data_IF_964322990584
#
_entry.id   IF_964322990584
#
_cell.length_a   1.000
_cell.length_b   1.000
_cell.length_c   1.000
_cell.angle_alpha   90.00
_cell.angle_beta   90.00
_cell.angle_gamma   90.00
#
_symmetry.space_group_name_H-M   'P 1'
#
loop_
_entity.id
_entity.type
_entity.pdbx_description
1 polymer ?
#
# COMPACT_ATOMS: atom_id res chain seq x y z
N UNK A 1 69.98 -63.62 -14.88
CA UNK A 1 68.44 -63.93 -15.13
C UNK A 1 67.65 -64.06 -14.19
N UNK A 2 67.14 -63.11 -13.54
CA UNK A 2 66.04 -62.52 -12.47
C UNK A 2 64.63 -63.41 -13.06
N UNK A 3 64.17 -64.18 -12.39
CA UNK A 3 62.70 -64.16 -13.00
C UNK A 3 62.06 -64.59 -11.72
N UNK A 4 61.12 -63.02 -11.16
CA UNK A 4 60.12 -62.77 -9.89
C UNK A 4 59.08 -63.28 -10.40
N UNK A 5 57.83 -64.11 -10.31
CA UNK A 5 56.62 -64.56 -10.40
C UNK A 5 55.69 -63.58 -9.83
N UNK A 6 55.56 -62.57 -10.78
CA UNK A 6 54.15 -61.63 -10.50
C UNK A 6 52.61 -62.71 -9.58
N UNK A 7 52.20 -61.67 -8.43
CA UNK A 7 51.28 -61.77 -7.63
C UNK A 7 50.64 -60.69 -7.57
N UNK A 8 49.22 -60.49 -9.08
CA UNK A 8 48.18 -58.95 -9.32
C UNK A 8 47.43 -59.21 -8.42
N UNK A 9 47.53 -57.75 -7.63
CA UNK A 9 46.62 -57.41 -6.97
C UNK A 9 45.87 -56.70 -7.26
N UNK A 10 44.46 -57.03 -7.82
CA UNK A 10 43.19 -56.28 -8.01
C UNK A 10 43.41 -55.08 -8.60
N UNK A 11 43.22 -54.36 -9.41
CA UNK A 11 42.23 -53.24 -10.16
C UNK A 11 41.44 -52.86 -9.48
N UNK A 12 41.66 -51.38 -8.62
CA UNK A 12 40.26 -50.77 -8.02
C UNK A 12 40.17 -50.02 -9.53
N UNK A 13 39.05 -50.11 -10.02
CA UNK A 13 38.46 -48.85 -10.73
C UNK A 13 37.64 -47.94 -9.84
N UNK A 14 38.35 -47.38 -9.49
CA UNK A 14 37.88 -46.08 -8.87
C UNK A 14 37.60 -44.92 -9.66
N UNK A 15 36.36 -45.05 -10.78
CA UNK A 15 36.75 -44.04 -11.57
C UNK A 15 36.30 -42.74 -10.87
N UNK A 16 36.84 -41.47 -11.15
CA UNK A 16 36.75 -40.13 -11.01
C UNK A 16 35.38 -39.70 -11.27
N UNK A 17 34.50 -39.64 -10.86
CA UNK A 17 33.26 -38.79 -11.49
C UNK A 17 33.24 -37.53 -11.47
N UNK A 18 33.94 -36.93 -12.20
CA UNK A 18 34.13 -35.69 -12.62
C UNK A 18 32.92 -34.94 -12.29
N UNK A 19 33.11 -33.76 -11.00
CA UNK A 19 31.96 -33.42 -10.71
C UNK A 19 31.55 -32.47 -12.15
N UNK A 20 30.36 -32.33 -12.67
CA UNK A 20 29.54 -31.53 -13.80
C UNK A 20 30.12 -30.30 -13.76
N UNK A 21 30.74 -29.79 -14.91
CA UNK A 21 31.45 -29.09 -15.57
C UNK A 21 29.83 -28.18 -15.66
N UNK A 22 30.24 -26.95 -14.88
CA UNK A 22 29.07 -25.65 -14.99
C UNK A 22 29.42 -24.94 -16.19
N UNK A 23 28.73 -25.53 -17.03
CA UNK A 23 29.04 -24.38 -18.73
C UNK A 23 28.59 -23.15 -18.36
N UNK A 24 29.51 -22.06 -18.89
CA UNK A 24 29.21 -20.67 -19.21
C UNK A 24 27.50 -20.22 -19.06
N UNK A 25 27.13 -19.53 -18.06
CA UNK A 25 25.72 -19.06 -18.16
C UNK A 25 25.39 -18.21 -19.05
N UNK A 26 24.33 -18.56 -20.05
CA UNK A 26 23.60 -17.68 -20.92
C UNK A 26 22.61 -16.67 -20.68
N UNK A 27 22.13 -16.61 -19.45
CA UNK A 27 21.09 -16.26 -18.98
C UNK A 27 21.29 -14.61 -18.52
N UNK A 28 20.38 -13.93 -19.49
CA UNK A 28 20.35 -12.29 -19.20
C UNK A 28 19.60 -11.89 -18.69
N UNK A 29 19.79 -10.37 -18.29
CA UNK A 29 19.02 -9.66 -16.95
C UNK A 29 18.45 -8.74 -17.20
N UNK A 30 17.12 -8.99 -17.11
CA UNK A 30 16.39 -7.52 -17.30
C UNK A 30 15.82 -6.59 -15.99
N UNK A 31 15.71 -5.63 -15.69
CA UNK A 31 15.55 -5.19 -14.20
C UNK A 31 14.36 -4.97 -14.45
N UNK A 32 13.31 -5.24 -13.44
CA UNK A 32 11.80 -5.37 -12.74
C UNK A 32 11.75 -4.28 -11.84
N UNK A 33 10.87 -2.69 -12.39
CA UNK A 33 10.83 -2.08 -11.24
C UNK A 33 9.72 -1.42 -12.03
N UNK A 34 8.59 -1.69 -10.89
CA UNK A 34 6.96 -0.94 -11.17
C UNK A 34 6.88 0.48 -9.87
N UNK A 35 5.70 0.53 -9.62
CA UNK A 35 5.33 1.39 -8.58
C UNK A 35 6.22 0.72 -7.00
N UNK A 36 5.16 -0.83 -6.78
CA UNK A 36 5.40 -1.40 -5.56
C UNK A 36 6.13 -2.36 -5.44
N UNK A 37 7.17 -2.50 -6.24
CA UNK A 37 8.06 -3.82 -6.62
C UNK A 37 9.89 -3.93 -7.22
N UNK A 38 10.38 -4.45 -7.22
CA UNK A 38 11.74 -4.58 -7.73
C UNK A 38 11.98 -6.21 -8.38
N UNK A 39 12.68 -6.27 -9.17
CA UNK A 39 12.90 -7.63 -9.29
C UNK A 39 14.20 -7.39 -10.41
N UNK A 40 14.06 -8.72 -10.94
CA UNK A 40 14.83 -9.19 -12.18
C UNK A 40 14.36 -10.21 -12.91
N UNK A 41 13.90 -9.92 -14.39
CA UNK A 41 13.74 -11.02 -15.21
C UNK A 41 15.15 -11.57 -15.85
N UNK A 42 15.56 -12.94 -15.66
CA UNK A 42 16.26 -14.00 -15.99
C UNK A 42 15.71 -14.33 -16.97
N UNK A 43 16.53 -14.16 -18.48
CA UNK A 43 16.23 -15.50 -19.54
C UNK A 43 17.52 -15.97 -20.53
N UNK A 44 17.06 -17.34 -20.43
CA UNK A 44 18.04 -17.64 -20.84
C UNK A 44 17.59 -18.92 -22.25
N UNK A 45 18.20 -18.49 -23.75
CA UNK A 45 17.61 -18.51 -25.05
C UNK A 45 18.07 -20.26 -25.25
N UNK A 46 19.16 -20.48 -24.76
CA UNK A 46 20.30 -22.15 -24.59
C UNK A 46 18.74 -23.54 -23.98
N UNK A 47 18.50 -22.85 -23.21
CA UNK A 47 17.72 -23.30 -21.56
C UNK A 47 16.42 -23.39 -22.15
N UNK A 48 16.19 -22.08 -22.57
CA UNK A 48 14.32 -22.19 -23.04
C UNK A 48 13.70 -21.50 -22.05
N UNK A 49 13.95 -20.76 -20.83
CA UNK A 49 14.05 -20.45 -19.70
C UNK A 49 13.71 -19.08 -19.76
N UNK A 50 12.89 -18.54 -19.16
CA UNK A 50 12.47 -17.16 -18.46
C UNK A 50 11.93 -17.27 -16.67
N UNK A 51 12.79 -16.51 -15.90
CA UNK A 51 12.09 -16.69 -14.72
C UNK A 51 12.03 -14.99 -14.28
N UNK A 52 10.72 -15.00 -13.55
CA UNK A 52 11.30 -13.42 -12.63
C UNK A 52 11.28 -13.61 -10.79
N UNK A 53 12.14 -12.96 -10.57
CA UNK A 53 12.52 -12.80 -9.58
C UNK A 53 12.42 -11.43 -8.74
N UNK A 54 11.08 -11.48 -8.25
CA UNK A 54 10.76 -10.40 -7.17
C UNK A 54 10.94 -9.74 -6.10
N UNK A 55 10.61 -8.69 -5.68
CA UNK A 55 9.88 -8.32 -4.45
C UNK A 55 9.07 -7.26 -4.26
N UNK A 56 7.96 -7.22 -3.54
CA UNK A 56 6.63 -6.17 -3.48
C UNK A 56 7.46 -5.57 -1.94
N UNK A 57 7.41 -3.81 -2.08
CA UNK A 57 8.02 -3.59 -1.28
C UNK A 57 7.33 -1.98 -0.56
N UNK A 58 6.10 -2.03 -0.97
CA UNK A 58 5.36 -0.80 -0.40
C UNK A 58 4.15 -0.82 0.68
N UNK A 59 3.42 -2.55 0.09
CA UNK A 59 2.30 -2.42 0.96
C UNK A 59 2.47 -3.98 1.87
N UNK A 60 2.53 -3.74 3.35
CA UNK A 60 2.38 -4.62 4.29
C UNK A 60 3.60 -4.99 4.31
N UNK A 61 3.91 -6.55 4.63
CA UNK A 61 5.00 -6.80 4.67
C UNK A 61 6.21 -7.13 3.20
N UNK A 62 6.97 -7.21 3.30
CA UNK A 62 8.10 -7.80 2.15
C UNK A 62 7.59 -9.25 1.95
N UNK A 63 7.44 -9.18 0.35
CA UNK A 63 6.83 -10.28 -0.09
C UNK A 63 7.67 -10.54 -1.16
N UNK A 64 8.51 -11.66 -1.00
CA UNK A 64 9.63 -12.15 -2.27
C UNK A 64 8.86 -13.29 -2.98
N UNK A 65 9.38 -13.02 -4.47
CA UNK A 65 8.79 -14.19 -5.21
C UNK A 65 9.65 -14.31 -6.60
N UNK A 66 9.65 -15.77 -6.83
CA UNK A 66 10.19 -16.35 -7.90
C UNK A 66 9.31 -17.56 -8.74
N UNK A 67 9.14 -16.78 -10.12
CA UNK A 67 7.75 -16.90 -10.56
C UNK A 67 9.07 -17.76 -12.36
N UNK A 68 8.83 -19.14 -12.48
CA UNK A 68 8.89 -19.60 -14.07
C UNK A 68 7.95 -19.12 -14.78
N UNK A 69 8.30 -18.22 -15.88
CA UNK A 69 7.91 -17.82 -16.66
C UNK A 69 7.45 -18.66 -18.24
N UNK A 70 6.07 -19.14 -18.46
CA UNK A 70 6.03 -19.83 -19.82
C UNK A 70 6.22 -18.71 -20.72
N UNK A 71 7.22 -18.98 -21.65
CA UNK A 71 7.66 -18.62 -22.86
C UNK A 71 7.32 -19.13 -24.33
N UNK A 72 6.38 -18.56 -25.31
CA UNK A 72 5.60 -19.66 -25.62
C UNK A 72 6.83 -19.92 -27.16
N UNK A 73 7.89 -19.17 -27.13
CA UNK A 73 9.05 -19.70 -28.46
C UNK A 73 9.75 -21.07 -28.17
N UNK A 74 9.73 -21.33 -26.53
CA UNK A 74 10.00 -22.88 -26.20
C UNK A 74 9.39 -23.64 -25.98
N UNK A 75 8.08 -24.05 -26.49
CA UNK A 75 6.84 -25.42 -26.20
C UNK A 75 7.80 -26.60 -26.72
N UNK A 76 9.03 -26.40 -26.85
CA UNK A 76 9.29 -27.96 -27.94
C UNK A 76 9.40 -29.25 -26.62
N UNK A 77 8.78 -30.47 -27.05
CA UNK A 77 8.33 -31.16 -25.77
C UNK A 77 9.47 -32.42 -25.66
N UNK A 78 10.55 -31.87 -25.82
CA UNK A 78 11.72 -33.13 -25.52
C UNK A 78 13.03 -32.63 -24.56
N UNK A 79 12.56 -31.14 -24.44
CA UNK A 79 14.34 -30.59 -23.52
C UNK A 79 13.93 -29.69 -22.60
N UNK A 80 13.22 -30.08 -21.73
CA UNK A 80 12.83 -29.20 -20.37
C UNK A 80 13.82 -29.06 -19.28
N UNK A 81 14.78 -28.18 -19.59
CA UNK A 81 15.08 -27.93 -18.27
C UNK A 81 14.41 -27.26 -17.21
N UNK A 82 15.16 -27.99 -15.80
CA UNK A 82 14.06 -28.08 -14.86
C UNK A 82 14.81 -26.90 -13.67
N UNK A 83 13.85 -26.32 -13.17
CA UNK A 83 14.66 -25.56 -11.93
C UNK A 83 14.92 -25.59 -11.05
N UNK A 84 15.80 -25.91 -10.10
CA UNK A 84 16.05 -26.59 -8.84
C UNK A 84 16.38 -25.60 -7.71
N UNK A 85 15.64 -25.37 -6.42
CA UNK A 85 16.65 -24.96 -5.43
C UNK A 85 16.77 -25.51 -4.02
N UNK A 86 18.29 -25.25 -3.56
CA UNK A 86 18.37 -25.84 -1.98
C UNK A 86 18.23 -27.62 -1.99
N UNK A 87 18.81 -27.62 -3.35
CA UNK A 87 18.80 -29.75 -3.55
C UNK A 87 17.53 -29.76 -3.19
N UNK A 88 16.16 -29.34 -3.13
CA UNK A 88 15.26 -30.27 -3.37
C UNK A 88 14.31 -29.96 -4.56
N UNK A 89 13.90 -30.76 -4.93
CA UNK A 89 12.99 -31.17 -5.79
C UNK A 89 12.25 -30.23 -7.22
N UNK A 90 12.38 -30.28 -8.10
CA UNK A 90 12.06 -29.25 -9.13
C UNK A 90 10.89 -28.44 -8.82
N UNK A 91 10.89 -26.86 -9.25
CA UNK A 91 9.88 -25.97 -9.31
C UNK A 91 9.17 -26.05 -10.44
N UNK A 92 7.86 -26.43 -10.20
CA UNK A 92 6.82 -26.30 -11.32
C UNK A 92 6.06 -25.09 -11.36
N UNK A 93 5.98 -24.57 -10.26
CA UNK A 93 5.36 -23.16 -10.27
C UNK A 93 6.11 -22.11 -9.36
N UNK A 94 5.40 -20.96 -8.82
CA UNK A 94 5.42 -19.73 -8.44
C UNK A 94 5.94 -20.50 -6.75
N UNK A 95 7.18 -19.77 -6.47
CA UNK A 95 7.43 -19.86 -4.67
C UNK A 95 7.47 -18.09 -4.03
N UNK A 96 6.61 -18.29 -3.40
CA UNK A 96 6.68 -17.07 -2.98
C UNK A 96 7.43 -17.10 -0.93
N UNK A 97 8.17 -16.23 -0.77
CA UNK A 97 8.84 -15.82 0.36
C UNK A 97 8.42 -14.96 1.33
N UNK A 98 8.03 -15.07 2.50
CA UNK A 98 7.86 -13.86 3.81
C UNK A 98 8.99 -13.63 4.32
N UNK A 99 10.58 -14.40 4.24
CA UNK A 99 11.65 -14.12 4.53
C UNK A 99 12.35 -13.49 3.77
N UNK A 100 13.00 -12.61 4.22
CA UNK A 100 14.43 -12.35 3.45
C UNK A 100 15.62 -13.41 3.45
N UNK A 101 15.80 -14.04 4.78
CA UNK A 101 16.86 -15.26 4.92
C UNK A 101 16.28 -16.23 3.89
N UNK A 102 15.36 -16.93 3.77
CA UNK A 102 14.84 -17.97 2.87
C UNK A 102 14.94 -17.70 2.17
N UNK A 103 14.49 -16.50 1.30
CA UNK A 103 14.83 -15.90 0.05
C UNK A 103 15.99 -15.67 -0.55
N UNK A 104 17.18 -15.36 0.51
CA UNK A 104 18.64 -15.20 0.15
C UNK A 104 19.09 -16.86 0.27
N UNK A 105 18.90 -17.61 0.81
CA UNK A 105 19.39 -18.61 0.70
C UNK A 105 18.74 -19.74 -0.91
N UNK A 106 17.19 -19.40 -0.50
CA UNK A 106 16.64 -19.94 -2.43
C UNK A 106 17.33 -19.72 -3.28
N UNK A 107 17.60 -18.27 -3.09
CA UNK A 107 18.05 -17.94 -4.76
C UNK A 107 19.99 -17.73 -4.72
N UNK A 108 20.47 -17.78 -4.03
CA UNK A 108 22.05 -18.33 -3.89
C UNK A 108 22.21 -19.57 -4.50
N UNK A 109 21.09 -20.27 -4.13
CA UNK A 109 21.11 -22.47 -4.45
C UNK A 109 20.31 -22.29 -6.23
N UNK A 110 19.61 -21.54 -6.63
CA UNK A 110 18.84 -21.50 -7.86
C UNK A 110 19.67 -21.75 -9.13
N UNK A 111 18.85 -22.76 -9.82
CA UNK A 111 19.86 -23.52 -10.89
C UNK A 111 18.85 -23.68 -11.95
N UNK A 112 19.24 -23.94 -12.92
CA UNK A 112 18.68 -24.51 -14.26
C UNK A 112 19.26 -25.79 -14.80
N UNK A 113 18.75 -26.47 -15.05
CA UNK A 113 18.92 -28.08 -15.09
C UNK A 113 18.72 -28.71 -16.17
N UNK A 114 19.39 -29.42 -17.08
CA UNK A 114 19.00 -29.95 -18.30
C UNK A 114 18.43 -31.79 -18.35
N UNK A 115 17.72 -31.86 -18.84
CA UNK A 115 17.61 -33.36 -19.18
C UNK A 115 18.83 -34.32 -19.10
N UNK A 116 19.18 -35.49 -18.44
CA UNK A 116 20.27 -36.50 -18.10
C UNK A 116 20.32 -36.59 -19.72
N UNK A 117 21.84 -36.99 -20.29
CA UNK A 117 21.95 -37.47 -21.34
C UNK A 117 22.14 -39.07 -21.68
N UNK A 118 22.27 -39.59 -22.54
CA UNK A 118 22.30 -41.14 -22.87
C UNK A 118 23.48 -41.36 -22.07
N UNK A 119 24.91 -40.55 -22.73
CA UNK A 119 25.92 -41.07 -22.10
C UNK A 119 26.70 -40.15 -21.50
N UNK A 120 26.33 -39.19 -20.50
CA UNK A 120 26.32 -38.19 -19.64
C UNK A 120 25.69 -37.34 -18.86
N UNK A 121 25.66 -36.82 -17.51
CA UNK A 121 25.46 -36.22 -16.65
C UNK A 121 24.85 -34.99 -16.72
N UNK A 122 23.61 -34.23 -16.59
CA UNK A 122 22.79 -33.13 -16.24
C UNK A 122 23.97 -32.12 -16.34
N UNK A 123 24.09 -30.72 -17.32
CA UNK A 123 23.94 -29.89 -17.00
C UNK A 123 23.39 -29.11 -16.24
N UNK A 124 24.30 -28.29 -15.16
CA UNK A 124 24.32 -26.84 -14.15
C UNK A 124 24.14 -25.80 -14.33
N UNK A 125 23.28 -24.90 -14.25
CA UNK A 125 23.50 -23.19 -15.05
C UNK A 125 22.99 -22.62 -13.92
N UNK A 126 23.63 -21.92 -12.88
CA UNK A 126 23.37 -21.01 -12.12
C UNK A 126 23.11 -19.63 -12.79
N UNK A 127 22.04 -19.70 -12.05
CA UNK A 127 20.76 -18.20 -12.27
C UNK A 127 21.10 -17.32 -11.94
N UNK A 128 22.03 -17.18 -10.35
CA UNK A 128 21.95 -16.34 -9.24
C UNK A 128 22.92 -15.18 -9.94
N UNK A 129 22.85 -14.31 -9.81
CA UNK A 129 23.80 -12.75 -9.93
C UNK A 129 23.56 -12.03 -9.06
N UNK A 130 24.45 -11.01 -9.29
CA UNK A 130 24.50 -9.25 -8.63
C UNK A 130 23.89 -8.79 -8.31
N UNK A 131 22.83 -8.99 -9.75
CA UNK A 131 22.03 -7.96 -9.71
C UNK A 131 20.08 -8.80 -9.22
N UNK A 132 20.08 -10.12 -9.23
CA UNK A 132 19.21 -10.60 -8.02
C UNK A 132 19.71 -10.38 -6.95
N UNK A 133 21.16 -10.77 -6.84
CA UNK A 133 21.13 -10.51 -4.82
C UNK A 133 21.30 -8.76 -4.14
N UNK A 134 21.08 -7.97 -5.26
CA UNK A 134 20.60 -6.60 -4.29
C UNK A 134 18.89 -6.55 -4.38
N UNK A 135 18.24 -7.66 -5.09
CA UNK A 135 16.72 -7.44 -4.56
C UNK A 135 16.41 -6.79 -3.40
N UNK A 136 16.89 -7.82 -2.72
CA UNK A 136 16.01 -7.47 -0.84
C UNK A 136 16.61 -5.98 -0.68
N UNK A 137 18.10 -5.06 -0.79
CA UNK A 137 18.52 -3.94 -0.83
C UNK A 137 17.88 -3.29 -1.53
N UNK A 138 17.45 -3.33 -2.74
CA UNK A 138 17.02 -2.08 -3.21
C UNK A 138 15.12 -2.24 -3.10
N UNK A 139 14.89 -3.27 -2.66
CA UNK A 139 13.23 -3.44 -2.06
C UNK A 139 13.52 -2.42 -0.90
N UNK A 140 14.32 -2.77 -0.03
CA UNK A 140 14.80 -1.60 1.75
C UNK A 140 14.70 -0.55 1.60
N UNK A 141 15.61 -0.14 0.45
CA UNK A 141 15.56 1.20 -0.14
C UNK A 141 14.46 2.27 -0.82
N UNK A 142 13.21 1.22 -1.50
CA UNK A 142 12.37 1.90 -2.02
C UNK A 142 11.29 2.03 -1.55
N UNK A 143 11.25 1.01 -0.10
CA UNK A 143 10.12 1.37 1.07
C UNK A 143 10.84 2.22 1.90
N UNK A 144 11.80 2.50 2.03
CA UNK A 144 12.37 3.88 2.64
C UNK A 144 11.87 5.38 1.97
N UNK A 145 12.17 5.35 0.78
CA UNK A 145 11.87 6.13 -0.25
C UNK A 145 10.09 6.72 -0.21
N UNK A 146 9.59 5.60 -0.27
CA UNK A 146 7.92 5.34 -0.09
C UNK A 146 7.54 5.71 1.30
N UNK A 147 7.76 5.10 2.29
CA UNK A 147 7.64 6.22 3.60
C UNK A 147 7.98 7.57 3.72
N UNK A 148 8.95 8.30 3.20
CA UNK A 148 9.32 9.30 3.65
C UNK A 148 8.39 10.10 2.44
N UNK A 149 7.85 9.68 1.30
CA UNK A 149 7.49 10.61 0.44
C UNK A 149 5.94 10.65 1.00
N UNK A 150 5.31 9.43 1.75
CA UNK A 150 4.04 9.51 2.14
C UNK A 150 4.25 10.77 3.40
N UNK A 151 5.20 10.60 4.28
CA UNK A 151 5.31 11.37 5.69
C UNK A 151 5.26 12.83 5.40
N UNK A 152 6.29 12.94 4.30
CA UNK A 152 6.18 14.16 3.83
C UNK A 152 4.70 15.07 2.47
N UNK A 153 4.16 14.29 2.37
CA UNK A 153 2.57 14.38 2.20
C UNK A 153 1.79 14.86 3.38
N UNK A 154 2.22 14.03 4.24
CA UNK A 154 1.01 14.30 6.00
C UNK A 154 1.44 14.97 6.27
N UNK A 155 3.51 15.73 6.27
CA UNK A 155 3.30 16.71 6.69
C UNK A 155 3.13 18.10 5.90
N UNK A 156 2.81 18.16 4.45
CA UNK A 156 2.03 19.52 3.88
C UNK A 156 1.02 19.58 4.18
N UNK A 157 0.69 18.50 4.32
CA UNK A 157 -1.08 18.86 4.80
C UNK A 157 -1.36 19.51 5.78
N UNK A 158 -0.81 18.67 7.06
CA UNK A 158 -0.85 19.49 8.36
C UNK A 158 -0.50 20.71 8.33
N UNK A 159 0.63 21.02 7.33
CA UNK A 159 1.16 22.67 7.48
C UNK A 159 -0.05 23.42 7.03
N UNK A 160 -1.03 22.78 5.67
CA UNK A 160 -1.84 23.51 5.42
C UNK A 160 -2.81 24.26 5.98
N UNK A 161 -2.86 22.87 6.99
CA UNK A 161 -4.20 22.84 8.25
C UNK A 161 -3.83 24.05 9.11
N UNK A 162 -3.02 23.59 9.51
CA UNK A 162 -2.60 24.76 10.74
C UNK A 162 -2.31 26.12 9.91
N UNK A 163 -1.72 26.41 8.23
CA UNK A 163 -2.08 28.03 8.22
C UNK A 163 -3.37 28.00 7.78
N UNK A 164 -4.18 27.66 7.70
CA UNK A 164 -5.85 27.95 7.21
C UNK A 164 -6.02 28.02 8.85
N UNK A 165 -6.43 27.40 9.91
CA UNK A 165 -6.47 27.65 11.09
C UNK A 165 -5.66 29.04 12.02
N UNK A 166 -4.43 29.15 11.20
CA UNK A 166 -3.82 30.51 11.78
C UNK A 166 -4.48 32.00 11.18
N UNK A 167 -5.04 31.89 10.00
CA UNK A 167 -5.55 32.19 9.23
C UNK A 167 -7.11 32.92 9.86
N UNK A 168 -7.93 31.89 10.02
CA UNK A 168 -9.17 32.03 10.51
C UNK A 168 -8.58 32.91 12.18
N UNK A 169 -7.90 31.92 13.04
CA UNK A 169 -7.28 32.74 14.35
C UNK A 169 -7.09 34.29 13.90
N UNK A 170 -6.38 34.69 13.25
CA UNK A 170 -5.64 35.99 12.70
C UNK A 170 -6.96 37.09 12.58
N UNK A 171 -7.72 36.27 11.66
CA UNK A 171 -9.15 36.99 11.01
C UNK A 171 -10.05 37.70 12.36
N UNK A 172 -10.48 36.42 13.38
CA UNK A 172 -11.72 36.53 13.78
C UNK A 172 -11.31 36.44 15.68
N UNK A 173 -10.22 35.72 15.58
CA UNK A 173 -10.01 35.84 16.74
C UNK A 173 -10.79 34.71 17.68
N UNK A 174 -11.30 33.68 16.85
CA UNK A 174 -11.89 32.48 17.47
C UNK A 174 -11.27 31.37 17.10
N UNK A 175 -10.66 30.40 18.07
CA UNK A 175 -9.78 29.78 18.26
C UNK A 175 -10.78 28.21 17.79
N UNK A 176 -9.87 27.03 17.29
CA UNK A 176 -10.04 26.02 16.81
C UNK A 176 -10.96 25.14 17.62
N UNK A 177 -11.76 24.23 17.43
CA UNK A 177 -12.30 23.18 17.85
C UNK A 177 -11.82 22.06 18.28
N UNK A 178 -10.78 21.51 17.31
CA UNK A 178 -9.95 20.39 17.29
C UNK A 178 -8.25 20.67 17.37
N UNK A 179 -7.85 19.91 17.80
CA UNK A 179 -6.24 19.74 17.27
C UNK A 179 -5.75 18.99 16.56
N UNK A 180 -4.77 19.94 15.33
CA UNK A 180 -4.36 19.85 14.22
C UNK A 180 -5.66 19.84 13.31
N UNK A 181 -6.45 19.08 12.63
CA UNK A 181 -7.27 18.72 11.56
C UNK A 181 -8.64 19.40 12.10
N UNK A 182 -9.06 20.56 11.87
CA UNK A 182 -10.06 21.44 12.34
C UNK A 182 -11.51 20.76 11.44
N UNK A 183 -11.73 19.87 11.14
CA UNK A 183 -12.53 19.29 10.11
C UNK A 183 -13.11 17.78 10.39
N UNK A 184 -14.99 18.20 10.68
CA UNK A 184 -15.58 17.02 10.30
C UNK A 184 -16.99 17.10 9.82
N UNK A 185 -17.15 15.75 9.37
CA UNK A 185 -19.29 15.83 9.09
C UNK A 185 -19.85 16.78 10.35
N UNK A 186 -20.98 17.18 9.60
CA UNK A 186 -22.09 16.98 10.56
C UNK A 186 -22.92 16.02 11.55
N UNK A 187 -22.83 14.97 10.83
CA UNK A 187 -23.00 13.72 12.01
C UNK A 187 -21.89 13.44 13.22
N UNK A 188 -20.70 13.46 12.74
CA UNK A 188 -19.67 13.02 13.07
C UNK A 188 -19.63 14.41 14.46
N UNK A 189 -19.74 15.47 14.35
CA UNK A 189 -19.94 16.97 14.96
C UNK A 189 -21.09 16.87 16.11
N UNK A 190 -21.68 16.07 15.45
CA UNK A 190 -23.10 16.04 16.36
C UNK A 190 -22.45 14.98 17.64
N UNK A 191 -22.51 13.75 17.26
CA UNK A 191 -22.26 12.72 18.11
C UNK A 191 -20.58 13.24 18.79
N UNK A 192 -19.75 14.07 18.37
CA UNK A 192 -19.06 14.53 19.40
C UNK A 192 -19.68 15.77 20.23
N UNK A 193 -19.78 16.81 20.07
CA UNK A 193 -20.78 17.59 21.08
C UNK A 193 -21.83 16.94 21.49
N UNK A 194 -22.27 15.72 21.28
CA UNK A 194 -23.24 14.97 22.52
C UNK A 194 -22.23 14.40 23.64
N UNK A 195 -21.28 13.92 23.18
CA UNK A 195 -20.11 13.18 24.26
C UNK A 195 -19.44 14.30 24.99
N UNK A 196 -19.29 14.97 23.99
CA UNK A 196 -17.62 16.03 24.79
C UNK A 196 -18.74 16.87 25.64
N UNK A 197 -19.87 17.49 25.44
CA UNK A 197 -21.03 18.28 25.53
C UNK A 197 -20.73 19.87 24.85
N UNK A 198 -21.68 20.66 24.59
CA UNK A 198 -21.51 21.61 23.58
C UNK A 198 -20.95 22.66 24.20
N UNK A 199 -21.25 23.31 25.81
CA UNK A 199 -20.51 24.27 26.42
C UNK A 199 -19.17 24.32 26.69
N UNK A 200 -18.23 22.75 26.06
CA UNK A 200 -16.74 22.58 25.87
C UNK A 200 -16.18 23.35 24.64
N UNK A 201 -17.46 23.61 23.74
CA UNK A 201 -16.92 24.17 22.44
C UNK A 201 -17.47 25.35 21.93
N UNK A 202 -18.03 25.98 22.59
CA UNK A 202 -18.50 27.64 22.51
C UNK A 202 -17.68 28.39 22.17
N UNK A 203 -17.79 29.15 20.93
CA UNK A 203 -16.63 30.17 20.73
C UNK A 203 -15.43 29.82 19.98
N UNK A 204 -15.60 28.30 19.60
CA UNK A 204 -15.22 27.40 18.92
C UNK A 204 -15.66 27.14 17.44
N UNK A 205 -14.56 27.41 16.33
CA UNK A 205 -14.48 27.26 15.20
C UNK A 205 -14.23 25.94 15.03
N UNK A 206 -15.03 25.57 13.07
CA UNK A 206 -14.79 24.01 12.81
C UNK A 206 -15.09 24.42 11.07
N UNK A 207 -14.12 23.71 10.47
CA UNK A 207 -14.77 23.42 9.14
C UNK A 207 -15.73 22.02 8.95
N UNK A 208 -17.33 22.09 8.35
CA UNK A 208 -17.96 21.01 8.31
C UNK A 208 -18.56 20.46 6.64
N UNK A 209 -18.31 19.52 6.62
CA UNK A 209 -18.90 18.77 5.56
C UNK A 209 -20.37 18.00 6.08
N UNK A 210 -21.39 18.25 4.68
CA UNK A 210 -22.79 17.59 4.95
C UNK A 210 -23.07 16.25 6.16
N UNK A 211 -22.26 15.47 6.24
CA UNK A 211 -22.75 14.07 6.00
C UNK A 211 -24.30 14.05 5.46
N UNK A 212 -25.62 13.71 6.36
CA UNK A 212 -26.63 13.11 6.08
C UNK A 212 -27.58 14.49 6.15
N UNK A 213 -26.67 15.68 6.39
CA UNK A 213 -27.78 17.12 6.85
C UNK A 213 -28.04 17.91 5.49
N UNK A 214 -29.29 18.14 5.64
CA UNK A 214 -29.92 19.16 4.63
C UNK A 214 -30.74 20.21 5.08
N UNK A 215 -30.91 21.44 4.19
CA UNK A 215 -31.71 22.29 4.58
C UNK A 215 -32.69 22.18 4.62
N UNK A 216 -33.31 22.60 5.43
CA UNK A 216 -35.20 21.90 5.98
C UNK A 216 -35.73 23.31 5.88
N UNK A 217 -34.71 24.28 5.98
CA UNK A 217 -35.87 26.01 6.29
C UNK A 217 -34.69 27.16 6.16
N UNK A 218 -35.59 28.07 5.48
CA UNK A 218 -34.46 29.31 5.46
C UNK A 218 -35.41 30.50 5.76
N UNK A 219 -34.92 31.67 6.98
CA UNK A 219 -35.68 32.19 7.33
C UNK A 219 -34.78 33.39 8.29
N UNK A 220 -34.87 34.61 7.59
CA UNK A 220 -34.16 35.72 8.13
C UNK A 220 -32.83 35.66 8.60
N UNK A 221 -32.00 35.14 7.32
CA UNK A 221 -30.45 34.79 7.76
C UNK A 221 -30.00 33.46 8.38
N UNK A 222 -31.24 32.68 9.08
CA UNK A 222 -30.71 31.76 9.39
C UNK A 222 -31.19 30.23 8.67
N UNK A 223 -30.48 29.62 8.57
CA UNK A 223 -30.44 28.56 7.56
C UNK A 223 -30.65 27.22 9.24
N UNK A 224 -31.82 26.22 9.08
CA UNK A 224 -31.92 25.34 9.92
C UNK A 224 -31.48 24.13 8.71
N UNK A 225 -30.78 22.95 9.14
CA UNK A 225 -30.34 21.55 8.79
C UNK A 225 -31.07 20.68 9.71
N UNK A 226 -31.45 19.92 9.12
CA UNK A 226 -32.14 18.48 9.53
C UNK A 226 -30.87 17.58 8.67
N UNK A 227 -30.70 15.80 9.86
CA UNK A 227 -30.46 14.61 9.59
C UNK A 227 -31.85 14.31 8.65
N UNK A 228 -31.43 13.92 7.23
CA UNK A 228 -32.17 13.32 6.35
C UNK A 228 -32.43 11.85 6.57
N UNK A 229 -31.88 11.07 7.34
CA UNK A 229 -31.89 9.52 7.68
C UNK A 229 -32.50 9.31 9.01
N UNK A 230 -31.77 10.53 10.29
CA UNK A 230 -32.15 9.84 11.34
C UNK A 230 -32.15 10.86 12.28
N UNK A 231 -33.64 12.10 12.12
CA UNK A 231 -33.80 13.28 12.81
C UNK A 231 -34.32 13.01 14.02
N UNK A 232 -34.17 11.92 15.00
CA UNK A 232 -34.74 11.48 15.98
C UNK A 232 -33.44 11.43 16.60
N UNK A 233 -32.53 10.43 16.91
CA UNK A 233 -30.60 10.82 17.14
C UNK A 233 -29.98 11.46 16.70
N UNK A 234 -30.31 12.74 15.73
CA UNK A 234 -29.31 13.73 15.40
C UNK A 234 -30.13 14.80 15.85
N UNK A 235 -29.56 15.84 16.38
CA UNK A 235 -30.22 16.96 16.84
C UNK A 235 -30.16 18.21 15.99
N UNK A 236 -30.96 18.55 14.99
CA UNK A 236 -31.06 19.99 14.13
C UNK A 236 -29.88 21.29 14.17
N UNK A 237 -29.11 21.76 13.70
CA UNK A 237 -28.52 22.63 13.17
C UNK A 237 -28.90 23.78 12.94
N UNK A 238 -28.56 24.90 13.30
CA UNK A 238 -29.36 26.47 12.95
C UNK A 238 -27.69 27.60 12.70
N UNK A 239 -27.41 27.48 11.33
CA UNK A 239 -26.50 28.34 11.04
C UNK A 239 -26.91 30.05 10.55
N UNK A 240 -26.36 30.74 11.33
CA UNK A 240 -26.61 32.18 11.18
C UNK A 240 -25.42 32.41 9.94
N UNK A 241 -26.37 32.96 8.90
CA UNK A 241 -25.84 33.43 7.56
C UNK A 241 -26.25 34.29 6.94
N UNK A 242 -25.40 35.41 6.01
CA UNK A 242 -25.60 36.18 5.00
C UNK A 242 -26.10 35.88 3.81
N UNK A 243 -25.31 34.60 3.91
CA UNK A 243 -25.25 33.94 2.09
C UNK A 243 -26.95 33.39 1.81
N UNK A 244 -26.88 33.33 0.74
CA UNK A 244 -28.07 33.18 0.10
C UNK A 244 -28.33 31.36 0.16
N UNK A 245 -29.40 30.89 0.84
CA UNK A 245 -29.92 29.43 0.76
C UNK A 245 -30.84 29.40 0.01
N UNK A 246 -31.16 27.78 -0.24
CA UNK A 246 -32.48 27.37 -0.50
C UNK A 246 -32.94 26.03 0.02
N UNK A 247 -33.78 25.57 0.07
CA UNK A 247 -34.56 24.77 1.20
C UNK A 247 -34.12 23.22 -0.04
N UNK A 248 -33.64 22.24 1.02
CA UNK A 248 -33.17 20.70 0.19
C UNK A 248 -32.16 20.77 -0.32
N UNK A 249 -31.43 22.11 -0.85
CA UNK A 249 -29.85 22.13 -0.93
C UNK A 249 -28.39 21.56 0.17
N UNK A 250 -27.67 21.14 -0.13
CA UNK A 250 -26.60 20.90 0.77
C UNK A 250 -25.68 22.41 1.36
N UNK A 251 -25.55 22.15 2.48
CA UNK A 251 -24.95 23.49 3.47
C UNK A 251 -23.18 23.85 2.33
N UNK A 252 -22.34 22.91 2.14
CA UNK A 252 -21.04 22.91 0.95
C UNK A 252 -21.43 23.39 -0.09
N UNK A 253 -22.63 23.77 -0.65
CA UNK A 253 -22.88 24.17 -2.24
C UNK A 253 -23.51 25.96 -1.67
N UNK A 254 -23.43 25.90 -0.44
CA UNK A 254 -23.62 27.71 0.20
C UNK A 254 -22.56 27.98 0.99
N UNK A 255 -21.18 27.23 1.24
CA UNK A 255 -20.32 27.88 2.04
C UNK A 255 -19.45 26.48 2.54
N UNK A 256 -17.79 26.68 2.10
CA UNK A 256 -17.55 26.01 2.42
C UNK A 256 -16.03 26.25 3.56
N UNK A 257 -16.84 27.67 4.35
CA UNK A 257 -15.88 28.58 4.65
C UNK A 257 -16.16 27.80 6.24
N UNK A 258 -15.47 27.63 7.35
CA UNK A 258 -15.41 27.59 8.48
C UNK A 258 -17.05 28.61 9.54
N UNK A 259 -17.36 27.57 10.58
CA UNK A 259 -18.67 27.64 11.43
C UNK A 259 -18.23 27.94 12.86
N UNK A 260 -18.44 28.83 13.32
CA UNK A 260 -18.24 29.18 14.80
C UNK A 260 -19.68 28.55 15.83
N UNK A 261 -19.08 28.03 16.67
CA UNK A 261 -19.68 27.17 17.46
C UNK A 261 -20.90 28.15 18.76
N UNK A 262 -21.95 28.24 18.69
CA UNK A 262 -22.47 29.67 19.42
C UNK A 262 -22.90 28.70 20.67
N UNK A 263 -23.64 27.98 20.73
CA UNK A 263 -24.28 26.70 21.41
C UNK A 263 -25.21 26.45 21.12
N UNK A 264 -26.47 26.14 22.42
CA UNK A 264 -27.82 25.37 21.43
C UNK A 264 -28.41 26.97 21.43
N UNK A 265 -29.83 26.99 20.95
CA UNK A 265 -30.89 28.05 20.92
C UNK A 265 -32.13 26.57 20.75
N UNK A 266 -33.39 27.67 20.66
CA UNK A 266 -34.63 27.12 20.27
C UNK A 266 -34.84 27.72 19.37
N UNK A 267 -35.35 27.03 17.72
CA UNK A 267 -35.99 27.58 16.81
C UNK A 267 -37.64 27.02 16.70
N UNK A 268 -38.26 28.12 16.27
CA UNK A 268 -39.53 27.93 15.75
C UNK A 268 -39.77 26.99 14.43
N UNK A 269 -40.14 26.09 14.00
CA UNK A 269 -40.47 24.97 13.06
C UNK A 269 -41.87 26.01 12.26
N UNK A 270 -41.76 25.75 11.24
CA UNK A 270 -43.02 26.43 10.39
C UNK A 270 -44.54 26.06 10.99
N UNK A 271 -45.03 25.03 12.10
CA UNK A 271 -45.73 24.66 12.77
C UNK A 271 -46.09 25.16 14.09
N UNK A 272 -44.85 26.15 14.06
CA UNK A 272 -45.19 26.79 15.68
C UNK A 272 -44.45 25.91 16.58
N UNK A 273 -44.00 24.37 16.41
CA UNK A 273 -43.25 23.94 17.81
C UNK A 273 -41.83 24.59 17.56
N UNK A 274 -41.58 24.56 18.92
CA UNK A 274 -39.85 25.12 19.57
C UNK A 274 -39.15 23.29 19.33
N UNK A 275 -37.99 23.63 18.86
CA UNK A 275 -37.15 22.39 18.88
C UNK A 275 -36.12 22.83 19.17
N UNK A 276 -35.10 22.42 20.08
CA UNK A 276 -33.86 22.59 20.65
C UNK A 276 -32.55 22.16 19.65
N UNK A 277 -32.20 23.77 18.50
CA UNK A 277 -31.06 23.36 17.57
C UNK A 277 -29.54 23.74 18.08
N UNK A 278 -28.43 22.93 17.31
CA UNK A 278 -27.25 23.65 17.95
C UNK A 278 -26.94 24.56 17.14
N UNK A 279 -26.53 25.96 17.52
CA UNK A 279 -26.63 27.00 16.50
C UNK A 279 -25.03 27.30 16.57
N UNK A 280 -24.77 27.72 14.77
CA UNK A 280 -23.92 28.29 14.08
C UNK A 280 -23.54 29.45 13.89
N UNK A 281 -22.51 29.89 13.73
CA UNK A 281 -22.18 31.48 12.70
C UNK A 281 -21.37 31.17 11.60
N UNK A 282 -21.62 31.90 10.78
CA UNK A 282 -20.52 31.15 9.61
C UNK A 282 -19.72 32.86 9.65
N UNK A 283 -18.24 32.27 9.52
CA UNK A 283 -17.33 33.42 9.86
C UNK A 283 -16.04 33.07 8.77
#
# INVERSE_FOLDING_TARGET
MKRIIALSILVSIGGCASAPQVTQSDFTYKDISDYGGVGVRATSPSAGVAIDISASCIEGDIHYSIRPMSTEPYRAADKRWSLIMGGAGFLRGPVDFDSEALFRASIATLEAVSPPALFGGSQRVKISNYQIEAIPDLCRKKRGEHVAHVRGLADKDRAKDEQLISEVVGRTGVQPMLIGKNQMSFNNLMSFLQESGVSKHKGKFIWVSDGDYRIAQVVGGRVLLISMTNPGAFPAITIITDKEALEGQLWSSVSQGPLELIGMSSYKAVLGASRQTILFKSI
#
